data_IF_173918979669
#
_entry.id   IF_173918979669
#
_cell.length_a   1.000
_cell.length_b   1.000
_cell.length_c   1.000
_cell.angle_alpha   90.00
_cell.angle_beta   90.00
_cell.angle_gamma   90.00
#
_symmetry.space_group_name_H-M   'P 1'
#
loop_
_entity.id
_entity.type
_entity.pdbx_description
1 polymer ?
#
# COMPACT_ATOMS: atom_id res chain seq x y z
N UNK A 1 2.33 -34.05 1.62
CA UNK A 1 1.56 -33.56 3.14
C UNK A 1 2.39 -32.75 3.67
N UNK A 2 2.94 -31.68 3.11
CA UNK A 2 4.35 -31.04 3.55
C UNK A 2 4.39 -29.22 3.85
N UNK A 3 2.72 -28.98 3.22
CA UNK A 3 2.85 -27.23 3.13
C UNK A 3 2.16 -26.65 4.66
N UNK A 4 2.20 -27.33 5.85
CA UNK A 4 2.07 -26.60 7.13
C UNK A 4 2.77 -26.07 7.76
N UNK A 5 3.72 -26.55 7.40
CA UNK A 5 4.98 -26.44 8.86
C UNK A 5 5.42 -25.02 8.60
N UNK A 6 5.77 -24.04 7.08
CA UNK A 6 5.92 -22.89 6.98
C UNK A 6 4.93 -21.52 7.40
N UNK A 7 3.74 -22.13 7.34
CA UNK A 7 2.86 -20.94 8.09
C UNK A 7 3.21 -20.80 9.66
N UNK A 8 3.57 -22.19 10.48
CA UNK A 8 3.36 -21.79 12.10
C UNK A 8 4.50 -20.99 12.09
N UNK A 9 5.66 -21.38 11.60
CA UNK A 9 6.92 -20.32 11.63
C UNK A 9 6.87 -18.80 11.01
N UNK A 10 6.21 -19.05 10.23
CA UNK A 10 6.01 -16.97 9.68
C UNK A 10 5.07 -16.56 10.85
N UNK A 11 3.87 -17.55 11.03
CA UNK A 11 2.88 -16.81 12.35
C UNK A 11 4.03 -16.04 13.83
N UNK A 12 4.72 -17.48 13.91
CA UNK A 12 5.07 -17.14 15.11
C UNK A 12 6.31 -15.93 15.23
N UNK A 13 6.95 -16.05 14.21
CA UNK A 13 7.68 -14.41 13.57
C UNK A 13 6.93 -13.34 13.84
N UNK A 14 6.09 -13.17 13.50
CA UNK A 14 5.01 -11.84 13.29
C UNK A 14 4.71 -11.75 14.70
N UNK A 15 3.85 -12.69 14.87
CA UNK A 15 3.68 -12.19 17.05
C UNK A 15 4.71 -11.61 17.54
N UNK A 16 5.87 -12.26 17.51
CA UNK A 16 7.19 -11.79 17.83
C UNK A 16 7.63 -10.32 17.86
N UNK A 17 7.46 -9.85 16.39
CA UNK A 17 7.79 -8.58 15.81
C UNK A 17 6.48 -7.71 16.71
N UNK A 18 5.19 -8.00 16.64
CA UNK A 18 4.27 -7.09 17.40
C UNK A 18 4.51 -7.24 18.78
N UNK A 19 4.76 -8.32 19.44
CA UNK A 19 5.25 -7.76 20.58
C UNK A 19 6.52 -6.90 20.74
N UNK A 20 7.64 -7.49 20.15
CA UNK A 20 8.64 -6.27 20.19
C UNK A 20 8.32 -4.58 19.34
N UNK A 21 7.78 -4.67 18.79
CA UNK A 21 7.09 -2.98 18.90
C UNK A 21 5.76 -2.44 19.80
N UNK A 22 4.90 -3.26 20.56
CA UNK A 22 4.40 -2.70 20.99
C UNK A 22 5.34 -2.41 22.75
N UNK A 23 6.21 -3.23 22.80
CA UNK A 23 7.55 -2.71 24.13
C UNK A 23 8.35 -1.73 23.55
N UNK A 24 8.52 -1.79 22.49
CA UNK A 24 9.08 -0.43 22.17
C UNK A 24 8.12 1.00 22.29
N UNK A 25 7.16 1.14 21.56
CA UNK A 25 5.62 1.72 22.12
C UNK A 25 5.37 2.30 23.48
N UNK A 26 5.44 1.10 24.50
CA UNK A 26 5.73 1.36 25.53
C UNK A 26 6.76 2.07 26.61
N UNK A 27 7.85 1.80 25.71
CA UNK A 27 9.09 2.42 26.38
C UNK A 27 9.62 4.07 25.73
N UNK A 28 8.83 4.05 24.45
CA UNK A 28 8.93 5.72 24.16
C UNK A 28 8.51 6.86 25.01
N UNK A 29 9.58 7.72 25.25
CA UNK A 29 8.88 8.94 26.03
C UNK A 29 7.88 9.88 25.18
N UNK A 30 8.50 9.57 23.91
CA UNK A 30 7.27 9.84 22.33
C UNK A 30 7.35 9.29 21.04
N UNK A 31 6.39 9.24 20.11
CA UNK A 31 6.58 8.79 19.02
C UNK A 31 6.01 9.89 17.68
N UNK A 32 7.04 9.67 16.90
CA UNK A 32 6.92 10.35 15.56
C UNK A 32 6.43 9.13 14.53
N UNK A 33 5.26 9.15 13.93
CA UNK A 33 4.95 8.63 13.13
C UNK A 33 4.72 9.35 11.47
N UNK A 34 5.32 8.43 10.74
CA UNK A 34 5.95 8.19 9.24
C UNK A 34 4.81 7.06 8.68
N UNK A 35 3.58 8.08 8.06
CA UNK A 35 2.78 7.24 7.11
C UNK A 35 2.97 7.55 5.83
N UNK A 36 2.85 6.15 4.86
CA UNK A 36 3.09 6.64 3.32
C UNK A 36 1.79 5.93 2.96
N UNK A 37 1.83 6.07 1.48
CA UNK A 37 0.65 5.31 0.93
C UNK A 37 0.64 4.12 1.41
N UNK A 38 1.44 3.00 1.70
CA UNK A 38 1.34 1.75 1.91
C UNK A 38 0.02 1.60 3.08
N UNK A 39 0.25 2.42 3.82
CA UNK A 39 -0.61 2.43 5.00
C UNK A 39 -1.88 2.52 4.64
N UNK A 40 -2.15 3.14 3.53
CA UNK A 40 -3.69 3.30 3.02
C UNK A 40 -4.12 1.91 2.39
N UNK A 41 -2.98 1.60 1.57
CA UNK A 41 -3.28 0.58 1.10
C UNK A 41 -3.14 -0.62 1.67
N UNK A 42 -3.00 -0.99 2.95
CA UNK A 42 -3.10 -1.66 3.99
C UNK A 42 -4.94 -1.81 4.52
N UNK A 43 -5.19 -0.62 4.43
CA UNK A 43 -6.69 -0.40 4.86
C UNK A 43 -7.66 -0.86 3.66
N UNK A 44 -7.19 -1.36 2.56
CA UNK A 44 -7.85 -1.50 1.04
C UNK A 44 -7.85 -0.05 -0.07
N UNK A 45 -7.49 0.91 0.46
CA UNK A 45 -6.92 2.08 -0.61
C UNK A 45 -6.14 2.08 -1.42
N UNK A 46 -6.14 0.78 -2.53
CA UNK A 46 -5.59 0.36 -3.53
C UNK A 46 -5.23 1.00 -5.05
N UNK A 47 -4.42 1.43 -5.45
CA UNK A 47 -4.00 2.72 -6.59
C UNK A 47 -3.97 1.98 -7.46
N UNK A 48 -4.15 0.73 -8.12
CA UNK A 48 -3.82 0.04 -9.30
C UNK A 48 -4.72 -1.07 -9.36
N UNK A 49 -5.40 -1.83 -10.34
CA UNK A 49 -5.91 -2.88 -10.76
C UNK A 49 -7.27 -2.25 -10.75
N UNK A 50 -8.49 -3.39 -10.41
CA UNK A 50 -9.71 -2.74 -10.29
C UNK A 50 -10.47 -1.92 -10.40
N UNK A 51 -10.02 -0.94 -9.03
CA UNK A 51 -10.75 0.29 -9.08
C UNK A 51 -9.46 1.13 -9.96
N UNK A 52 -8.54 1.06 -10.28
CA UNK A 52 -8.38 2.14 -10.93
C UNK A 52 -8.51 2.21 -12.51
N UNK A 53 -8.91 0.41 -13.15
CA UNK A 53 -9.61 0.11 -14.58
C UNK A 53 -11.20 0.66 -14.18
N UNK A 54 -11.70 0.62 -13.16
CA UNK A 54 -13.01 1.20 -12.99
C UNK A 54 -13.10 2.51 -13.53
N UNK A 55 -12.19 3.53 -13.06
CA UNK A 55 -12.61 5.14 -12.86
C UNK A 55 -11.88 5.41 -14.32
N UNK A 56 -10.32 5.19 -14.54
CA UNK A 56 -9.60 5.83 -15.43
C UNK A 56 -9.12 5.03 -16.38
N UNK A 57 -9.95 4.27 -17.26
CA UNK A 57 -9.61 3.19 -18.04
C UNK A 57 -9.31 3.74 -19.69
N UNK A 58 -9.71 4.74 -19.81
CA UNK A 58 -9.78 5.69 -20.70
C UNK A 58 -8.41 6.83 -20.93
N UNK A 59 -7.94 7.12 -19.39
CA UNK A 59 -7.08 7.37 -19.44
C UNK A 59 -5.54 6.38 -19.30
N UNK A 60 -5.88 5.17 -18.98
CA UNK A 60 -5.05 4.03 -19.15
C UNK A 60 -4.87 3.79 -20.16
N UNK A 61 -5.62 3.66 -21.41
CA UNK A 61 -5.53 3.59 -23.06
C UNK A 61 -4.97 4.85 -23.74
N UNK A 62 -5.30 5.91 -23.13
CA UNK A 62 -4.51 6.73 -23.86
C UNK A 62 -3.27 7.49 -23.21
N UNK A 63 -2.82 7.10 -22.62
CA UNK A 63 -1.15 7.90 -21.81
C UNK A 63 -0.50 6.56 -21.39
N UNK A 64 -1.37 5.42 -21.08
CA UNK A 64 -0.10 3.58 -21.06
C UNK A 64 0.07 3.56 -19.89
N UNK A 65 -0.15 4.34 -18.25
CA UNK A 65 -0.34 3.89 -17.17
C UNK A 65 -1.05 3.61 -16.37
N UNK A 66 -0.89 2.34 -15.70
CA UNK A 66 -1.34 1.61 -14.83
C UNK A 66 -1.93 1.69 -13.41
N UNK A 67 -2.08 2.42 -13.01
CA UNK A 67 -2.04 3.29 -11.70
C UNK A 67 -2.43 4.69 -11.69
N UNK A 68 -3.17 5.08 -10.25
CA UNK A 68 -3.80 6.50 -9.80
C UNK A 68 -2.68 7.40 -9.67
N UNK A 69 -1.53 6.95 -9.06
CA UNK A 69 -0.02 7.60 -8.57
C UNK A 69 0.51 8.23 -9.88
N UNK A 70 0.66 7.14 -10.60
CA UNK A 70 1.62 7.72 -11.99
C UNK A 70 0.57 9.01 -13.11
N UNK A 71 -0.82 8.61 -12.93
CA UNK A 71 -1.61 9.37 -13.70
C UNK A 71 -1.93 10.75 -12.94
N UNK A 72 -1.97 10.51 -11.66
CA UNK A 72 -2.09 11.82 -11.18
C UNK A 72 -0.80 12.57 -11.06
N UNK A 73 0.46 12.05 -11.17
CA UNK A 73 1.37 13.04 -11.58
C UNK A 73 1.87 13.50 -12.89
N UNK A 74 1.21 12.81 -14.25
CA UNK A 74 1.15 12.50 -15.36
C UNK A 74 1.68 14.55 -15.75
N UNK A 75 2.49 14.31 -17.32
CA UNK A 75 2.81 15.71 -17.56
C UNK A 75 1.76 15.81 -18.64
N UNK A 76 0.43 16.40 -18.38
CA UNK A 76 -0.70 16.57 -19.08
C UNK A 76 -0.36 17.66 -19.69
N UNK A 77 -0.89 17.83 -21.24
CA UNK A 77 -0.46 19.07 -22.24
C UNK A 77 -1.00 19.91 -21.86
N UNK A 78 -2.47 20.06 -20.72
CA UNK A 78 -3.53 21.14 -20.75
C UNK A 78 -3.98 21.03 -19.54
N UNK A 79 -3.99 21.89 -18.99
CA UNK A 79 -4.86 22.26 -17.04
C UNK A 79 -6.02 21.41 -16.99
N UNK A 80 -7.17 21.25 -18.70
CA UNK A 80 -8.43 20.93 -18.44
C UNK A 80 -8.22 19.37 -18.47
N UNK A 81 -6.86 18.80 -18.82
CA UNK A 81 -6.85 17.07 -18.54
C UNK A 81 -6.06 16.54 -17.03
N UNK A 82 -5.92 17.83 -16.10
CA UNK A 82 -5.57 17.73 -15.06
C UNK A 82 -6.69 17.53 -14.20
#
# INVERSE_FOLDING_TARGET
MFSRMSGMKSAKKRLSEMERLKEELQAADAVVIGAGAGLSTSAGFVYTGERFRQYFSDFEEKYGFHDMYTGGFYPYQTLEEH
#
